data_IF_653771138662
#
_entry.id   IF_653771138662
#
_cell.length_a   1.000
_cell.length_b   1.000
_cell.length_c   1.000
_cell.angle_alpha   90.00
_cell.angle_beta   90.00
_cell.angle_gamma   90.00
#
_symmetry.space_group_name_H-M   'P 1'
#
loop_
_entity.id
_entity.type
_entity.pdbx_description
1 polymer ?
#
# COMPACT_ATOMS: atom_id res chain seq x y z
N UNK A 1 -7.61 -28.69 55.58
CA UNK A 1 -8.13 -27.74 56.09
C UNK A 1 -7.46 -26.43 55.94
N UNK A 2 -7.98 -25.73 55.59
CA UNK A 2 -8.87 -24.20 55.44
C UNK A 2 -8.29 -23.37 56.25
N UNK A 3 -7.63 -22.16 55.63
CA UNK A 3 -8.36 -21.35 55.99
C UNK A 3 -8.35 -19.87 56.76
N UNK A 4 -7.60 -19.02 56.54
CA UNK A 4 -7.29 -18.05 57.67
C UNK A 4 -7.03 -16.77 56.67
N UNK A 5 -7.81 -15.80 56.99
CA UNK A 5 -8.28 -14.16 56.66
C UNK A 5 -9.30 -13.93 55.94
N UNK A 6 -10.71 -13.34 56.86
CA UNK A 6 -11.19 -12.38 56.56
C UNK A 6 -10.77 -11.50 57.59
N UNK A 7 -11.03 -9.99 57.94
CA UNK A 7 -12.06 -9.13 56.87
C UNK A 7 -11.47 -8.04 57.34
N UNK A 8 -11.39 -6.58 56.12
CA UNK A 8 -11.23 -5.50 56.55
C UNK A 8 -12.18 -4.58 55.75
N UNK A 9 -12.99 -4.14 56.35
CA UNK A 9 -14.07 -3.31 55.62
C UNK A 9 -13.39 -1.29 55.47
N UNK A 10 -13.95 -1.19 54.15
CA UNK A 10 -14.31 0.28 54.42
C UNK A 10 -15.20 0.15 53.10
N UNK A 11 -16.53 1.21 53.59
CA UNK A 11 -17.91 1.16 53.19
C UNK A 11 -17.30 2.84 52.91
N UNK A 12 -17.64 3.18 51.56
CA UNK A 12 -17.91 4.59 50.91
C UNK A 12 -19.21 4.72 49.76
N UNK A 13 -20.28 4.77 50.03
CA UNK A 13 -20.91 5.64 49.31
C UNK A 13 -21.08 6.91 48.99
N UNK A 14 -21.16 6.99 47.70
CA UNK A 14 -22.27 8.40 46.74
C UNK A 14 -22.43 8.35 45.50
N UNK A 15 -23.79 8.69 45.26
CA UNK A 15 -23.37 9.58 43.92
C UNK A 15 -24.31 8.33 42.67
N UNK A 16 -25.67 8.19 42.84
CA UNK A 16 -26.14 7.75 41.83
C UNK A 16 -27.29 9.14 41.47
N UNK A 17 -27.64 9.46 40.04
CA UNK A 17 -28.12 10.91 39.62
C UNK A 17 -28.51 9.93 37.89
N UNK A 18 -29.78 9.06 37.80
CA UNK A 18 -31.02 9.58 37.02
C UNK A 18 -30.97 10.57 36.11
N UNK A 19 -31.28 9.25 34.56
CA UNK A 19 -31.31 9.21 33.54
C UNK A 19 -32.90 9.90 33.25
N UNK A 20 -32.75 11.18 32.89
CA UNK A 20 -34.06 12.13 32.61
C UNK A 20 -34.23 12.14 31.10
N UNK A 21 -35.30 11.79 30.83
CA UNK A 21 -35.84 11.57 29.23
C UNK A 21 -37.06 12.17 28.85
N UNK A 22 -36.83 13.75 28.12
CA UNK A 22 -38.49 13.90 27.80
C UNK A 22 -39.28 13.15 27.15
N UNK A 23 -40.09 12.87 27.23
CA UNK A 23 -41.62 12.56 26.62
C UNK A 23 -41.94 13.34 25.90
N UNK A 24 -41.98 13.40 24.37
CA UNK A 24 -42.64 13.91 23.76
C UNK A 24 -43.87 13.34 22.64
N UNK A 25 -45.00 13.84 23.37
CA UNK A 25 -46.62 13.69 22.78
C UNK A 25 -46.57 14.17 21.44
N UNK A 26 -47.15 13.87 20.41
CA UNK A 26 -47.87 14.03 19.23
C UNK A 26 -49.20 13.25 19.03
N UNK A 27 -50.01 13.33 18.84
CA UNK A 27 -51.55 13.36 19.01
C UNK A 27 -51.76 12.81 17.50
N UNK A 28 -53.14 12.15 17.85
CA UNK A 28 -53.85 11.41 16.86
C UNK A 28 -54.43 11.94 15.91
N UNK A 29 -54.61 11.61 14.74
CA UNK A 29 -55.83 11.97 13.86
C UNK A 29 -57.47 12.08 14.43
N UNK A 30 -58.00 13.36 13.06
CA UNK A 30 -59.11 13.30 12.83
C UNK A 30 -59.20 13.95 11.73
N UNK A 31 -59.42 14.41 10.71
CA UNK A 31 -60.57 13.74 9.85
C UNK A 31 -62.09 14.72 9.08
N UNK A 32 -62.19 14.30 7.69
CA UNK A 32 -63.01 14.99 6.81
C UNK A 32 -62.87 16.13 5.73
N UNK A 33 -62.90 15.90 4.77
CA UNK A 33 -63.48 16.65 3.48
C UNK A 33 -63.36 15.95 1.98
N UNK A 34 -64.27 16.27 1.21
CA UNK A 34 -64.76 14.94 0.45
C UNK A 34 -64.64 15.86 -0.54
N UNK A 35 -64.72 15.26 -2.03
CA UNK A 35 -64.90 15.19 -3.44
C UNK A 35 -64.66 16.20 -4.49
N UNK A 36 -63.69 15.59 -5.01
CA UNK A 36 -64.41 15.79 -6.76
C UNK A 36 -63.24 15.65 -7.67
N UNK A 37 -62.96 14.91 -8.82
CA UNK A 37 -61.68 14.88 -10.48
C UNK A 37 -62.06 15.90 -11.19
N UNK A 38 -60.92 16.23 -12.24
CA UNK A 38 -61.20 17.10 -12.87
C UNK A 38 -59.53 16.83 -14.01
N UNK A 39 -59.69 15.71 -14.52
CA UNK A 39 -58.58 15.53 -15.97
C UNK A 39 -58.31 17.32 -16.49
N UNK A 40 -56.98 17.49 -16.41
CA UNK A 40 -56.31 17.97 -17.51
C UNK A 40 -55.31 17.84 -17.82
N UNK A 41 -54.68 17.35 -19.16
CA UNK A 41 -53.92 17.17 -20.10
C UNK A 41 -52.26 18.58 -20.07
N UNK A 42 -51.15 17.78 -19.55
CA UNK A 42 -49.95 18.73 -19.74
C UNK A 42 -48.68 17.78 -20.91
N UNK A 43 -48.82 18.31 -22.09
CA UNK A 43 -48.14 17.82 -22.89
C UNK A 43 -46.49 18.37 -22.65
N UNK A 44 -45.51 17.74 -22.32
CA UNK A 44 -44.12 18.79 -22.56
C UNK A 44 -42.93 17.76 -22.58
N UNK A 45 -42.20 17.45 -23.73
CA UNK A 45 -40.40 17.60 -23.79
C UNK A 45 -40.01 16.42 -23.59
N UNK A 46 -39.88 15.20 -24.95
CA UNK A 46 -38.34 15.04 -24.82
C UNK A 46 -37.51 15.33 -24.53
N UNK A 47 -36.48 14.54 -23.88
CA UNK A 47 -35.18 14.56 -23.64
C UNK A 47 -34.77 13.15 -23.64
N UNK A 48 -34.05 12.07 -24.46
CA UNK A 48 -33.53 11.87 -24.87
C UNK A 48 -31.97 12.43 -23.87
N UNK A 49 -32.01 11.39 -22.99
CA UNK A 49 -30.91 11.62 -21.56
C UNK A 49 -29.80 10.22 -21.08
N UNK A 50 -29.13 9.59 -21.93
CA UNK A 50 -28.51 8.45 -21.11
C UNK A 50 -27.79 8.43 -19.86
N UNK A 51 -28.56 7.70 -18.92
CA UNK A 51 -28.54 7.71 -16.93
C UNK A 51 -28.20 6.41 -16.46
N UNK A 52 -27.47 5.60 -17.37
CA UNK A 52 -27.47 3.93 -16.61
C UNK A 52 -25.53 3.93 -16.63
N UNK A 53 -24.85 4.96 -16.45
CA UNK A 53 -23.68 3.68 -16.06
C UNK A 53 -22.71 4.78 -14.86
N UNK A 54 -22.79 4.90 -13.94
CA UNK A 54 -22.30 5.47 -12.85
C UNK A 54 -21.85 4.75 -11.46
N UNK A 55 -22.35 3.25 -11.61
CA UNK A 55 -21.60 2.38 -10.45
C UNK A 55 -20.88 1.51 -10.36
N UNK A 56 -19.56 1.66 -11.32
CA UNK A 56 -18.99 0.40 -11.92
C UNK A 56 -17.17 1.26 -11.66
N UNK A 57 -16.97 2.26 -11.29
CA UNK A 57 -15.62 2.86 -11.34
C UNK A 57 -14.48 2.59 -10.20
N UNK A 58 -15.40 2.36 -9.27
CA UNK A 58 -14.59 2.30 -7.78
C UNK A 58 -13.29 1.00 -7.38
N UNK A 59 -14.33 0.01 -8.26
CA UNK A 59 -13.48 -1.47 -7.93
C UNK A 59 -13.26 -1.29 -9.05
N UNK A 60 -12.56 -0.77 -10.07
CA UNK A 60 -12.16 -1.40 -10.87
C UNK A 60 -10.15 -0.27 -10.69
N UNK A 61 -10.61 0.30 -10.17
CA UNK A 61 -9.18 1.42 -9.64
C UNK A 61 -8.70 0.72 -8.85
N UNK A 62 -9.24 -0.24 -7.96
CA UNK A 62 -8.26 -1.08 -6.93
C UNK A 62 -7.86 -2.38 -7.58
N UNK A 63 -8.50 -3.02 -8.30
CA UNK A 63 -7.81 -4.58 -8.93
C UNK A 63 -6.63 -3.74 -9.71
N UNK A 64 -6.63 -2.43 -10.55
CA UNK A 64 -5.69 -2.32 -11.58
C UNK A 64 -4.58 -1.96 -10.66
N UNK A 65 -4.43 -1.21 -9.41
CA UNK A 65 -3.76 -0.84 -8.75
C UNK A 65 -2.99 -2.07 -8.39
N UNK A 66 -3.47 -2.75 -7.92
CA UNK A 66 -3.54 -4.87 -7.55
C UNK A 66 -2.44 -5.24 -8.87
N UNK A 67 -2.84 -5.35 -10.00
CA UNK A 67 -2.30 -5.85 -10.82
C UNK A 67 -0.88 -5.15 -11.45
N UNK A 68 -0.97 -3.87 -11.01
CA UNK A 68 0.53 -3.20 -11.42
C UNK A 68 1.50 -3.64 -10.30
N UNK A 69 1.34 -3.84 -8.92
CA UNK A 69 2.05 -4.22 -7.94
C UNK A 69 2.52 -5.64 -8.42
N UNK A 70 1.30 -6.68 -9.06
CA UNK A 70 1.98 -8.18 -9.37
C UNK A 70 2.79 -7.90 -10.51
N UNK A 71 2.27 -7.23 -11.44
CA UNK A 71 3.05 -7.53 -12.66
C UNK A 71 4.89 -6.81 -12.58
N UNK A 72 4.73 -6.13 -11.46
CA UNK A 72 6.05 -5.21 -11.32
C UNK A 72 7.42 -6.04 -10.76
N UNK A 73 6.23 -6.94 -9.50
CA UNK A 73 7.04 -7.53 -8.96
C UNK A 73 7.68 -9.40 -9.87
N UNK A 74 6.93 -9.40 -10.64
CA UNK A 74 6.99 -10.65 -11.39
C UNK A 74 8.61 -10.15 -12.46
N UNK A 75 8.49 -9.46 -13.50
CA UNK A 75 9.31 -8.58 -13.91
C UNK A 75 10.67 -8.24 -13.14
N UNK A 76 10.40 -7.59 -11.74
CA UNK A 76 11.54 -7.40 -11.32
C UNK A 76 12.05 -8.58 -10.56
N UNK A 77 11.58 -9.69 -10.41
CA UNK A 77 11.80 -11.00 -10.11
C UNK A 77 12.94 -11.71 -10.86
N UNK A 78 12.37 -11.61 -11.89
CA UNK A 78 12.92 -12.03 -13.35
C UNK A 78 14.43 -11.86 -13.53
N UNK A 79 14.32 -9.96 -13.39
CA UNK A 79 15.71 -9.59 -12.98
C UNK A 79 16.21 -9.44 -12.17
N UNK A 80 15.93 -9.82 -11.03
CA UNK A 80 16.90 -10.22 -10.03
C UNK A 80 17.73 -11.67 -9.72
N UNK A 81 17.16 -12.43 -10.57
CA UNK A 81 17.38 -13.82 -10.69
C UNK A 81 18.93 -13.74 -11.05
N UNK A 82 18.98 -12.93 -12.72
CA UNK A 82 20.58 -12.89 -13.24
C UNK A 82 21.30 -11.93 -12.11
N UNK A 83 20.95 -11.06 -11.02
CA UNK A 83 21.60 -10.31 -10.81
C UNK A 83 22.28 -11.00 -9.27
N UNK A 84 21.44 -11.62 -8.84
CA UNK A 84 21.69 -12.70 -7.64
C UNK A 84 22.97 -13.92 -8.37
N UNK A 85 22.35 -14.41 -9.31
CA UNK A 85 23.75 -15.53 -10.14
C UNK A 85 24.84 -14.97 -10.65
N UNK A 86 24.98 -13.51 -10.88
CA UNK A 86 26.48 -12.63 -11.10
C UNK A 86 27.03 -11.83 -9.38
N UNK A 87 26.22 -12.02 -8.31
CA UNK A 87 26.41 -11.38 -7.16
C UNK A 87 27.89 -12.16 -6.74
N UNK A 88 29.16 -11.67 -6.04
CA UNK A 88 30.37 -11.61 -5.53
C UNK A 88 30.05 -12.82 -4.51
N UNK A 89 29.34 -12.45 -3.43
CA UNK A 89 29.00 -12.69 -2.29
C UNK A 89 28.35 -14.24 -2.36
N UNK A 90 27.28 -14.23 -3.88
CA UNK A 90 25.99 -15.78 -3.93
C UNK A 90 27.32 -16.37 -4.44
N UNK A 91 28.44 -15.92 -5.69
CA UNK A 91 29.14 -16.60 -6.21
C UNK A 91 30.14 -17.49 -5.20
N UNK A 92 30.33 -16.61 -4.17
CA UNK A 92 31.26 -17.10 -3.29
C UNK A 92 30.93 -18.49 -2.45
N UNK A 93 30.30 -17.85 -2.11
CA UNK A 93 28.71 -19.27 -1.20
C UNK A 93 28.64 -20.46 -1.96
N UNK A 94 28.57 -20.39 -3.25
CA UNK A 94 28.11 -21.39 -4.25
C UNK A 94 29.27 -21.93 -4.77
N UNK A 95 30.39 -21.45 -4.43
CA UNK A 95 31.79 -21.86 -4.99
C UNK A 95 31.93 -22.00 -6.61
N UNK A 96 31.05 -20.56 -7.44
CA UNK A 96 30.84 -20.63 -8.85
C UNK A 96 31.68 -19.44 -9.26
N UNK A 97 32.52 -18.91 -8.12
CA UNK A 97 33.30 -17.36 -8.89
C UNK A 97 34.43 -18.05 -9.52
N UNK A 98 35.18 -18.74 -9.52
CA UNK A 98 35.97 -19.41 -11.09
C UNK A 98 35.54 -19.71 -12.14
N UNK A 99 34.12 -20.27 -12.39
CA UNK A 99 33.51 -20.61 -13.12
C UNK A 99 32.86 -19.45 -14.19
N UNK A 100 32.14 -18.73 -13.09
CA UNK A 100 31.25 -17.23 -13.47
C UNK A 100 31.70 -16.36 -13.84
N UNK A 101 32.51 -15.43 -12.86
CA UNK A 101 33.84 -14.70 -13.08
C UNK A 101 34.40 -14.25 -14.25
N UNK A 102 33.62 -12.79 -15.48
CA UNK A 102 34.13 -12.40 -16.58
C UNK A 102 34.48 -11.29 -16.24
N UNK A 103 35.06 -11.14 -16.89
CA UNK A 103 35.68 -9.46 -17.35
C UNK A 103 34.59 -8.46 -17.63
N UNK A 104 33.68 -7.70 -17.07
CA UNK A 104 33.03 -6.90 -17.05
C UNK A 104 31.41 -7.15 -16.75
N UNK A 105 31.55 -8.47 -15.68
CA UNK A 105 30.62 -8.61 -15.03
C UNK A 105 29.53 -7.70 -14.25
N UNK A 106 30.38 -6.92 -13.69
CA UNK A 106 30.06 -5.56 -12.55
C UNK A 106 29.59 -4.41 -13.24
N UNK A 107 29.25 -4.34 -14.69
CA UNK A 107 28.93 -3.31 -15.59
C UNK A 107 27.22 -4.03 -15.99
N UNK A 108 27.40 -5.55 -16.41
CA UNK A 108 26.36 -5.87 -16.61
C UNK A 108 25.10 -5.91 -14.78
N UNK A 109 26.01 -6.34 -13.86
CA UNK A 109 25.33 -6.05 -12.76
C UNK A 109 25.12 -4.60 -13.12
N UNK A 110 25.31 -3.34 -13.19
CA UNK A 110 24.83 -1.85 -12.94
C UNK A 110 24.22 -1.96 -13.68
N UNK A 111 23.87 -2.60 -15.07
CA UNK A 111 23.18 -2.11 -16.11
C UNK A 111 21.14 -3.01 -15.61
N UNK A 112 21.30 -4.13 -15.39
CA UNK A 112 20.41 -4.56 -14.67
C UNK A 112 20.03 -4.35 -13.25
N UNK A 113 20.87 -3.72 -12.23
CA UNK A 113 20.64 -3.00 -11.09
C UNK A 113 19.46 -1.88 -11.74
N UNK A 114 20.35 -1.07 -12.75
CA UNK A 114 19.78 0.22 -13.06
C UNK A 114 18.15 -0.37 -13.79
N UNK A 115 18.00 -0.96 -14.50
CA UNK A 115 16.82 -1.50 -14.70
C UNK A 115 15.69 -1.92 -13.89
N UNK A 116 16.50 -2.63 -13.03
CA UNK A 116 15.09 -3.14 -11.67
C UNK A 116 15.14 -1.84 -11.10
N UNK A 117 16.07 -0.99 -10.78
CA UNK A 117 15.97 0.33 -10.05
C UNK A 117 14.73 1.30 -10.85
N UNK A 118 14.77 1.30 -11.38
CA UNK A 118 14.06 2.39 -12.66
C UNK A 118 12.73 1.58 -12.40
N UNK A 119 12.67 0.39 -12.83
CA UNK A 119 11.48 -0.01 -13.16
C UNK A 119 10.96 -0.75 -12.23
N UNK A 120 11.29 -1.30 -11.31
CA UNK A 120 10.45 -1.98 -9.69
C UNK A 120 10.78 -0.91 -8.94
N UNK A 121 11.59 -0.40 -8.57
CA UNK A 121 11.59 0.90 -7.84
C UNK A 121 10.74 1.97 -8.09
N UNK A 122 10.15 2.30 -9.22
CA UNK A 122 9.44 2.92 -9.66
C UNK A 122 8.60 3.90 -8.60
N UNK A 123 7.39 2.59 -8.29
CA UNK A 123 6.50 3.12 -7.10
C UNK A 123 6.82 3.54 -5.42
N UNK A 124 8.29 3.16 -5.33
CA UNK A 124 8.63 3.83 -3.87
C UNK A 124 9.13 5.58 -4.04
N UNK A 125 9.91 5.74 -5.45
CA UNK A 125 10.68 6.64 -5.87
C UNK A 125 9.33 7.49 -5.92
N UNK A 126 8.75 7.06 -6.52
CA UNK A 126 7.47 8.30 -6.49
C UNK A 126 6.90 8.38 -5.56
N UNK A 127 6.25 7.24 -4.54
CA UNK A 127 5.83 7.67 -3.40
C UNK A 127 6.83 8.49 -2.09
N UNK A 128 8.20 8.34 -2.31
CA UNK A 128 9.12 9.38 -1.82
C UNK A 128 8.91 10.65 -2.06
N UNK A 129 9.20 10.91 -3.83
CA UNK A 129 8.94 12.07 -4.25
C UNK A 129 7.24 13.10 -3.70
N UNK A 130 6.51 12.39 -3.50
CA UNK A 130 4.97 12.65 -2.92
C UNK A 130 4.78 13.12 -1.42
N UNK A 131 5.31 12.08 -0.38
CA UNK A 131 5.21 12.38 0.63
C UNK A 131 6.39 13.18 1.13
N UNK A 132 7.57 13.42 0.31
CA UNK A 132 8.67 14.49 0.93
C UNK A 132 8.01 15.65 0.27
N UNK A 133 7.52 16.01 -0.87
CA UNK A 133 6.49 17.65 -1.47
C UNK A 133 5.31 18.01 -0.22
N UNK A 134 4.50 17.12 -0.13
CA UNK A 134 3.47 17.16 1.46
C UNK A 134 3.95 17.50 2.66
N UNK A 135 5.48 16.97 2.68
CA UNK A 135 6.09 17.81 3.96
C UNK A 135 5.49 16.29 4.98
N UNK A 136 5.79 15.18 4.73
CA UNK A 136 4.63 13.73 5.33
C UNK A 136 5.44 12.88 4.95
N UNK A 137 6.36 12.72 5.80
CA UNK A 137 7.44 11.57 5.50
C UNK A 137 7.35 10.04 5.96
N UNK A 138 6.74 8.65 5.47
CA UNK A 138 5.76 7.97 5.64
C UNK A 138 6.78 6.96 5.35
N UNK A 139 6.34 5.91 5.23
CA UNK A 139 6.51 4.19 4.86
C UNK A 139 7.19 4.65 3.21
N UNK A 140 6.74 5.20 2.05
CA UNK A 140 7.47 4.99 0.82
C UNK A 140 8.45 6.23 0.66
N UNK A 141 8.66 6.80 1.59
CA UNK A 141 9.79 7.84 1.98
C UNK A 141 10.78 6.91 2.65
N UNK A 142 11.13 6.06 3.64
CA UNK A 142 11.92 5.30 3.82
C UNK A 142 12.61 4.01 2.91
N UNK A 143 11.34 3.17 2.36
CA UNK A 143 11.47 2.36 1.35
C UNK A 143 12.44 3.72 0.25
N UNK A 144 11.67 4.31 -0.41
CA UNK A 144 12.71 5.34 -1.72
C UNK A 144 13.89 5.57 -1.18
N UNK A 145 14.20 6.32 0.12
CA UNK A 145 15.05 6.46 0.38
C UNK A 145 15.97 5.73 0.39
N UNK A 146 15.89 4.33 1.34
CA UNK A 146 16.42 3.14 1.35
C UNK A 146 17.30 2.75 -0.35
N UNK A 147 16.03 2.42 -1.12
CA UNK A 147 16.98 2.10 -2.28
C UNK A 147 18.19 3.35 -3.32
N UNK A 148 17.20 4.00 -3.44
CA UNK A 148 18.08 5.53 -3.78
C UNK A 148 19.67 5.64 -3.07
N UNK A 149 19.85 5.39 -2.07
CA UNK A 149 21.25 5.37 -1.41
C UNK A 149 21.85 4.07 -1.64
N UNK A 150 21.23 2.86 -1.94
CA UNK A 150 21.89 1.61 -2.25
C UNK A 150 22.06 1.90 -3.45
N UNK A 151 21.76 2.23 -4.38
CA UNK A 151 21.93 2.41 -5.82
C UNK A 151 22.79 3.52 -6.18
N UNK A 152 22.90 4.62 -5.58
CA UNK A 152 23.49 6.19 -5.96
C UNK A 152 25.39 5.15 -5.40
N UNK A 153 25.04 4.44 -4.00
CA UNK A 153 26.54 4.18 -3.15
C UNK A 153 26.84 3.49 -4.45
N UNK A 154 26.18 2.20 -5.03
CA UNK A 154 26.45 1.23 -5.71
C UNK A 154 27.45 1.65 -6.65
N UNK A 155 26.08 2.36 -7.90
CA UNK A 155 26.64 3.18 -8.78
C UNK A 155 28.37 3.58 -8.62
N UNK A 156 28.48 4.38 -7.15
CA UNK A 156 29.86 5.12 -7.48
C UNK A 156 31.00 4.46 -7.37
N UNK A 157 31.00 3.39 -6.46
CA UNK A 157 31.34 2.32 -5.86
C UNK A 157 32.23 1.45 -7.07
N UNK A 158 31.33 1.15 -7.91
CA UNK A 158 30.93 0.38 -9.18
C UNK A 158 31.81 1.74 -10.16
N UNK A 159 32.39 2.67 -10.29
CA UNK A 159 31.98 3.75 -11.16
C UNK A 159 34.06 4.10 -10.58
N UNK A 160 34.22 3.36 -9.69
CA UNK A 160 35.62 3.31 -9.14
C UNK A 160 36.33 3.95 -7.69
N UNK A 161 35.44 4.01 -6.96
CA UNK A 161 35.14 4.32 -5.33
C UNK A 161 35.61 3.12 -4.67
N UNK A 162 36.21 3.06 -3.81
CA UNK A 162 36.91 1.84 -2.81
C UNK A 162 34.97 1.89 -2.02
N UNK A 163 35.01 0.43 -2.10
CA UNK A 163 33.94 -0.08 -1.27
C UNK A 163 33.90 -1.48 -1.54
N UNK A 164 32.08 -1.96 -1.41
CA UNK A 164 31.66 -3.09 -1.99
C UNK A 164 30.17 -2.98 -2.51
N UNK A 165 29.71 -2.88 -3.31
CA UNK A 165 28.59 -2.37 -4.16
C UNK A 165 27.63 -3.35 -3.00
N UNK A 166 25.98 -3.21 -3.50
CA UNK A 166 24.85 -3.50 -3.10
C UNK A 166 24.05 -3.95 -3.67
N UNK A 167 24.59 -4.39 -5.26
CA UNK A 167 23.24 -4.52 -6.28
C UNK A 167 22.62 -5.48 -5.69
N UNK A 168 23.06 -6.67 -5.23
CA UNK A 168 21.97 -7.51 -4.94
C UNK A 168 21.14 -7.39 -3.52
N UNK A 169 21.88 -6.68 -2.48
CA UNK A 169 20.77 -6.23 -1.68
C UNK A 169 19.69 -5.13 -2.35
N UNK A 170 19.73 -4.77 -2.75
CA UNK A 170 19.00 -3.75 -3.47
C UNK A 170 17.82 -4.40 -4.66
N UNK A 171 18.77 -5.31 -5.28
CA UNK A 171 17.23 -6.10 -5.57
C UNK A 171 16.33 -6.89 -4.97
N UNK A 172 17.14 -7.71 -4.02
CA UNK A 172 16.09 -8.40 -3.16
C UNK A 172 15.52 -7.37 -1.79
N UNK A 173 16.29 -5.97 -2.04
CA UNK A 173 14.61 -5.02 -0.81
C UNK A 173 13.72 -4.53 -1.99
N UNK A 174 14.35 -4.48 -3.21
CA UNK A 174 12.88 -3.82 -3.72
C UNK A 174 11.78 -5.20 -4.24
N UNK A 175 12.10 -6.23 -4.61
CA UNK A 175 11.31 -7.65 -4.19
C UNK A 175 10.55 -7.76 -3.43
N UNK A 176 11.24 -7.86 -1.47
CA UNK A 176 10.27 -8.13 -0.79
C UNK A 176 9.86 -7.11 -0.51
N UNK A 177 9.35 -5.61 -1.04
CA UNK A 177 8.81 -4.76 -1.24
C UNK A 177 7.87 -4.35 -1.90
N UNK A 178 7.74 -4.95 -3.09
CA UNK A 178 7.06 -5.12 -4.25
C UNK A 178 6.07 -6.33 -3.81
N UNK A 179 6.09 -7.58 -3.39
CA UNK A 179 5.52 -8.14 -2.56
C UNK A 179 4.81 -7.67 -1.60
N UNK A 180 5.41 -7.26 -0.60
CA UNK A 180 4.74 -6.92 0.91
C UNK A 180 3.43 -5.99 0.32
N UNK A 181 3.69 -4.97 -0.70
CA UNK A 181 2.67 -4.09 -1.21
C UNK A 181 1.63 -4.79 -1.84
N UNK A 182 2.11 -5.89 -3.14
CA UNK A 182 1.22 -6.66 -3.67
C UNK A 182 0.09 -7.93 -2.24
N UNK A 183 0.58 -8.13 -1.40
CA UNK A 183 0.02 -9.03 -0.14
C UNK A 183 -1.14 -7.88 0.68
N UNK A 184 -0.34 -7.16 1.27
CA UNK A 184 -1.17 -5.80 1.57
C UNK A 184 -2.44 -5.56 0.99
N UNK A 185 -2.61 -5.15 -0.33
CA UNK A 185 -3.77 -4.77 -1.29
C UNK A 185 -5.00 -6.19 -1.59
N UNK A 186 -4.08 -7.05 -1.81
CA UNK A 186 -4.87 -8.31 -1.56
C UNK A 186 -5.67 -8.95 -0.52
N UNK A 187 -5.17 -8.35 0.51
CA UNK A 187 -5.56 -9.00 1.67
C UNK A 187 -7.22 -8.34 2.46
N UNK A 188 -7.61 -7.41 1.48
CA UNK A 188 -8.65 -6.64 1.47
C UNK A 188 -9.90 -6.90 0.22
#
# INVERSE_FOLDING_TARGET
MKHDKEHDHNHESFGQATDDKPEMNHETHQGSGNHHPAENDHDDHNHAGQDEHEHHSHHDHHAMMIADFRRRFWVSLALTIPILILAPMIQQVLGLRETLSFPGESWVMLALSTALFFYGGWPFLKGLYDELRSRNPGMMTLIGLAISIAFVYSVTVNLGLPGHTFFWELATLIDVMLVGHWIEMRSV
#
